data_IF_737086484469
#
_entry.id   IF_737086484469
#
_cell.length_a   1.000
_cell.length_b   1.000
_cell.length_c   1.000
_cell.angle_alpha   90.00
_cell.angle_beta   90.00
_cell.angle_gamma   90.00
#
_symmetry.space_group_name_H-M   'P 1'
#
loop_
_entity.id
_entity.type
_entity.pdbx_description
1 polymer ?
#
# COMPACT_ATOMS: atom_id res chain seq x y z
N UNK A 1 12.75 -4.71 -8.28
CA UNK A 1 13.46 -5.25 -6.54
C UNK A 1 12.36 -4.66 -5.81
N UNK A 2 12.01 -4.84 -4.63
CA UNK A 2 10.61 -4.37 -3.77
C UNK A 2 11.62 -4.32 -2.26
N UNK A 3 10.99 -2.82 -2.34
CA UNK A 3 11.82 -2.27 -1.07
C UNK A 3 11.22 -1.20 -0.11
N UNK A 4 11.21 -1.24 1.23
CA UNK A 4 9.87 -0.68 1.52
C UNK A 4 10.62 0.62 1.66
N UNK A 5 9.18 1.83 1.37
CA UNK A 5 9.46 3.18 1.69
C UNK A 5 9.47 3.78 3.18
N UNK A 6 10.73 4.09 3.92
CA UNK A 6 11.10 4.37 5.02
C UNK A 6 11.82 6.14 5.20
N UNK A 7 11.73 6.64 4.02
CA UNK A 7 12.25 8.16 4.44
C UNK A 7 10.79 8.68 4.24
N UNK A 8 10.94 9.97 5.26
CA UNK A 8 10.24 10.41 6.14
C UNK A 8 9.12 11.73 4.60
N UNK A 9 10.57 12.03 4.01
CA UNK A 9 10.00 13.41 3.05
C UNK A 9 9.34 12.42 1.54
N UNK A 10 9.98 11.17 1.58
CA UNK A 10 9.30 10.89 0.27
C UNK A 10 8.03 10.56 0.36
N UNK A 11 7.65 9.71 1.62
CA UNK A 11 6.50 9.55 2.22
C UNK A 11 5.40 10.82 2.16
N UNK A 12 5.89 11.92 2.73
CA UNK A 12 5.36 13.26 2.57
C UNK A 12 5.07 13.50 1.37
N UNK A 13 5.99 13.70 0.38
CA UNK A 13 6.01 13.73 -0.73
C UNK A 13 4.45 12.60 -1.61
N UNK A 14 4.50 11.26 -1.37
CA UNK A 14 3.52 10.44 -1.98
C UNK A 14 2.21 11.00 -1.59
N UNK A 15 2.66 11.76 -0.26
CA UNK A 15 0.68 12.41 0.28
C UNK A 15 0.37 13.59 -0.33
N UNK A 16 1.25 14.30 -0.85
CA UNK A 16 1.01 15.51 -1.69
C UNK A 16 0.98 15.50 -2.97
N UNK A 17 1.89 14.99 -3.76
CA UNK A 17 2.31 15.06 -5.27
C UNK A 17 1.71 13.59 -5.81
N UNK A 18 1.30 12.38 -4.75
CA UNK A 18 0.91 11.22 -5.57
C UNK A 18 -0.45 11.53 -6.15
N UNK A 19 -0.87 10.73 -6.88
CA UNK A 19 -2.59 10.14 -7.28
C UNK A 19 -2.66 9.65 -6.26
N UNK A 20 -4.26 9.62 -6.17
CA UNK A 20 -5.19 8.83 -5.21
C UNK A 20 -6.01 7.86 -5.82
N UNK A 21 -5.94 6.65 -5.14
CA UNK A 21 -7.18 6.04 -5.72
C UNK A 21 -7.56 5.14 -4.59
N UNK A 22 -8.97 4.76 -4.54
CA UNK A 22 -9.77 4.82 -3.29
C UNK A 22 -10.76 3.49 -3.70
N UNK A 23 -10.96 2.25 -2.42
CA UNK A 23 -12.10 1.51 -2.40
C UNK A 23 -12.49 1.49 -1.46
N UNK A 24 -13.38 0.26 -1.37
CA UNK A 24 -13.84 0.29 0.35
C UNK A 24 -13.03 -0.14 1.25
N UNK A 25 -11.54 -1.16 0.91
CA UNK A 25 -10.82 -1.43 1.87
C UNK A 25 -9.48 -0.66 1.96
N UNK A 26 -8.77 -0.21 0.89
CA UNK A 26 -7.54 0.66 0.53
C UNK A 26 -7.66 1.87 0.17
N UNK A 27 -7.00 2.88 0.36
CA UNK A 27 -6.55 3.55 -0.43
C UNK A 27 -5.26 3.39 -0.54
N UNK A 28 -4.95 3.79 -2.22
CA UNK A 28 -3.43 3.65 -2.39
C UNK A 28 -3.22 5.10 -2.57
N UNK A 29 -1.64 5.35 -2.63
CA UNK A 29 -1.66 6.57 -3.46
C UNK A 29 0.08 6.08 -3.98
N UNK A 30 -0.16 7.12 -4.96
CA UNK A 30 0.70 6.28 -6.04
C UNK A 30 1.73 7.28 -7.15
N UNK A 31 2.92 7.31 -7.30
CA UNK A 31 3.55 8.11 -7.96
C UNK A 31 4.54 7.50 -8.79
N UNK A 32 5.04 7.97 -9.81
CA UNK A 32 6.29 7.62 -10.84
C UNK A 32 7.21 8.50 -10.55
N UNK A 33 8.19 7.81 -10.10
CA UNK A 33 9.53 9.18 -9.26
C UNK A 33 11.02 7.87 -10.62
N UNK A 34 11.28 9.32 -10.92
CA UNK A 34 12.30 9.02 -11.83
C UNK A 34 13.68 8.77 -10.89
N UNK A 35 13.98 9.31 -9.61
CA UNK A 35 14.89 8.64 -8.57
C UNK A 35 15.28 7.23 -8.35
N UNK A 36 13.88 6.40 -8.01
CA UNK A 36 13.79 5.07 -8.46
C UNK A 36 13.77 4.39 -9.53
N UNK A 37 13.91 4.65 -10.29
CA UNK A 37 13.60 3.65 -11.74
C UNK A 37 14.29 2.20 -11.11
N UNK A 38 13.47 1.23 -11.78
CA UNK A 38 13.98 -0.52 -11.04
C UNK A 38 13.18 -0.95 -10.20
N UNK A 39 13.11 0.35 -9.13
CA UNK A 39 12.62 -0.10 -7.87
C UNK A 39 11.14 -0.18 -7.21
N UNK A 40 10.56 -0.74 -7.11
CA UNK A 40 9.00 -0.50 -6.47
C UNK A 40 9.60 -0.51 -4.88
N UNK A 41 9.03 0.80 -4.20
CA UNK A 41 8.73 1.18 -2.97
C UNK A 41 7.83 0.96 -2.69
N UNK A 42 7.33 0.56 -1.35
CA UNK A 42 6.06 0.91 -0.95
C UNK A 42 6.01 0.76 0.86
N UNK A 43 5.02 1.35 1.36
CA UNK A 43 4.85 1.62 2.43
C UNK A 43 3.41 1.10 3.14
N UNK A 44 2.63 0.41 3.84
CA UNK A 44 1.39 0.10 4.55
C UNK A 44 1.64 0.67 5.48
N UNK A 45 0.34 1.41 5.78
CA UNK A 45 -0.82 1.91 7.11
C UNK A 45 -1.84 1.45 7.61
N UNK A 46 -1.65 1.01 8.82
CA UNK A 46 -3.18 0.90 10.01
C UNK A 46 -3.62 2.09 10.58
N UNK A 47 -4.35 2.72 10.20
CA UNK A 47 -4.32 3.69 10.97
C UNK A 47 -4.87 3.60 12.72
N UNK A 48 -4.12 3.96 13.43
CA UNK A 48 -4.12 4.08 14.74
C UNK A 48 -5.81 4.71 15.91
N UNK A 49 -5.88 5.28 14.83
CA UNK A 49 -8.00 5.78 14.51
C UNK A 49 -8.73 4.35 14.74
N UNK A 50 -8.48 3.49 13.68
CA UNK A 50 -9.28 2.86 13.63
C UNK A 50 -8.55 1.43 14.53
N UNK A 51 -7.36 1.19 14.83
CA UNK A 51 -6.81 0.07 15.60
C UNK A 51 -6.12 0.69 16.79
N UNK A 52 -6.65 0.80 17.98
CA UNK A 52 -5.46 1.73 19.04
C UNK A 52 -4.46 0.58 18.82
N UNK A 53 -4.56 -0.58 19.10
CA UNK A 53 -3.72 -1.57 20.14
C UNK A 53 -2.81 -2.04 18.64
N UNK A 54 -1.47 -2.07 19.43
CA UNK A 54 -0.45 -2.52 18.33
C UNK A 54 -0.61 -3.45 17.74
N UNK A 55 -0.97 -4.77 18.49
CA UNK A 55 -1.07 -6.22 17.79
C UNK A 55 -2.24 -6.14 16.56
N UNK A 56 -2.92 -5.38 16.81
CA UNK A 56 -3.74 -5.77 15.72
C UNK A 56 -3.16 -3.87 14.46
N UNK A 57 -2.42 -3.35 14.38
CA UNK A 57 -1.83 -2.53 13.87
C UNK A 57 -0.64 -3.65 12.73
N UNK A 58 0.18 -4.46 13.64
CA UNK A 58 1.06 -4.72 13.26
C UNK A 58 0.58 -5.89 12.45
N UNK A 59 -0.44 -6.96 12.83
CA UNK A 59 -1.40 -7.94 12.16
C UNK A 59 -1.80 -7.56 10.34
N UNK A 60 -2.19 -6.31 10.39
CA UNK A 60 -2.79 -5.86 9.53
C UNK A 60 -1.65 -5.71 8.41
N UNK A 61 -0.55 -4.51 8.95
CA UNK A 61 0.67 -4.59 7.98
C UNK A 61 1.20 -5.48 7.73
N UNK A 62 1.58 -6.79 8.20
CA UNK A 62 2.00 -8.42 7.92
C UNK A 62 1.51 -8.72 6.49
N UNK A 63 0.22 -8.51 6.91
CA UNK A 63 -0.49 -8.90 5.95
C UNK A 63 -0.45 -8.17 4.78
N UNK A 64 -0.41 -6.92 4.84
CA UNK A 64 -0.48 -6.05 3.68
C UNK A 64 0.69 -6.13 2.94
N UNK A 65 2.04 -6.26 3.65
CA UNK A 65 3.18 -6.63 3.25
C UNK A 65 3.50 -7.99 2.50
N UNK A 66 2.50 -9.36 3.17
CA UNK A 66 2.77 -10.12 2.02
C UNK A 66 1.84 -10.03 0.97
N UNK A 67 0.91 -9.38 0.98
CA UNK A 67 0.04 -9.19 -0.18
C UNK A 67 0.66 -8.27 -1.66
N UNK A 68 1.25 -7.10 -0.92
CA UNK A 68 2.47 -6.90 -1.72
C UNK A 68 3.12 -7.51 -2.63
N UNK A 69 3.98 -8.19 -1.57
CA UNK A 69 4.90 -8.93 -2.22
C UNK A 69 4.55 -9.89 -3.44
N UNK A 70 3.17 -10.82 -2.86
CA UNK A 70 2.35 -11.74 -3.92
C UNK A 70 1.63 -10.99 -5.32
N UNK A 71 1.68 -9.37 -5.15
CA UNK A 71 1.30 -8.92 -6.41
C UNK A 71 2.37 -8.14 -6.97
N UNK A 72 3.32 -8.14 -6.36
CA UNK A 72 4.62 -7.82 -7.32
C UNK A 72 4.62 -7.51 -8.53
N UNK A 73 3.98 -8.72 -9.43
CA UNK A 73 4.08 -8.29 -10.96
C UNK A 73 2.77 -7.28 -10.76
N UNK A 74 1.75 -7.40 -10.93
CA UNK A 74 0.81 -6.34 -10.83
C UNK A 74 0.87 -4.85 -10.83
N UNK A 75 1.91 -5.02 -9.45
CA UNK A 75 2.57 -3.05 -9.46
C UNK A 75 4.11 -2.58 -10.36
N UNK A 76 4.23 -3.68 -10.82
CA UNK A 76 5.17 -3.30 -12.00
C UNK A 76 4.37 -3.25 -13.16
N UNK A 77 3.76 -3.84 -13.10
CA UNK A 77 2.84 -3.51 -14.57
C UNK A 77 1.68 -2.40 -14.14
N UNK A 78 1.59 -1.70 -13.47
CA UNK A 78 0.93 -0.23 -13.00
C UNK A 78 1.39 1.00 -13.81
N UNK A 79 2.69 0.76 -14.07
CA UNK A 79 3.57 2.26 -14.45
C UNK A 79 4.39 3.05 -13.28
N UNK A 80 4.04 2.72 -12.35
CA UNK A 80 4.16 3.56 -10.87
C UNK A 80 4.97 3.29 -10.00
N UNK A 81 5.98 3.58 -9.35
CA UNK A 81 7.32 2.80 -8.48
C UNK A 81 7.38 3.15 -7.08
N UNK A 82 6.40 4.34 -6.82
CA UNK A 82 6.07 4.62 -5.50
C UNK A 82 4.71 4.12 -5.03
N UNK A 83 4.64 3.88 -3.80
CA UNK A 83 2.83 3.31 -3.46
C UNK A 83 2.79 3.21 -1.73
N UNK A 84 1.42 3.65 -1.30
CA UNK A 84 1.70 4.00 -0.13
C UNK A 84 -0.20 3.35 0.22
N UNK A 85 -0.17 2.10 0.48
CA UNK A 85 -1.06 1.38 1.17
C UNK A 85 -1.72 1.91 2.23
N UNK A 86 -3.23 2.40 2.40
CA UNK A 86 -4.12 2.64 3.99
C UNK A 86 -4.88 2.01 3.95
N UNK A 87 -5.20 1.11 5.22
CA UNK A 87 -6.18 0.42 5.03
C UNK A 87 -7.43 0.92 6.00
N UNK A 88 -8.81 1.10 5.59
CA UNK A 88 -9.97 1.60 5.49
C UNK A 88 -10.75 0.94 6.59
N UNK A 89 -10.42 -0.26 6.92
CA UNK A 89 -11.53 -0.88 7.50
C UNK A 89 -11.33 -0.64 9.21
N UNK A 90 -12.34 -0.93 10.05
CA UNK A 90 -12.09 -1.15 11.34
C UNK A 90 -11.84 -2.22 12.08
N UNK A 91 -12.13 -3.64 11.27
CA UNK A 91 -11.96 -4.76 11.49
C UNK A 91 -10.73 -5.64 10.96
N UNK A 92 -10.18 -6.57 11.47
CA UNK A 92 -8.97 -7.31 10.88
C UNK A 92 -9.96 -8.12 10.04
N UNK A 93 -9.88 -8.43 8.63
CA UNK A 93 -10.43 -8.89 7.57
C UNK A 93 -9.23 -10.12 7.29
N UNK A 94 -9.79 -11.12 6.67
CA UNK A 94 -9.10 -12.22 6.24
C UNK A 94 -8.02 -12.12 5.26
N UNK A 95 -6.86 -12.90 4.86
CA UNK A 95 -6.12 -11.92 3.88
C UNK A 95 -6.81 -12.68 2.55
N UNK A 96 -7.47 -13.46 2.18
CA UNK A 96 -8.17 -13.74 1.05
C UNK A 96 -9.20 -12.63 0.63
N UNK A 97 -9.44 -12.23 1.63
CA UNK A 97 -10.50 -10.93 1.56
C UNK A 97 -9.68 -9.57 1.20
N UNK A 98 -8.78 -9.45 1.88
CA UNK A 98 -7.73 -8.46 1.59
C UNK A 98 -7.24 -8.11 0.17
N UNK A 99 -6.79 -9.35 -0.21
CA UNK A 99 -6.15 -10.17 -0.95
C UNK A 99 -7.16 -9.48 -2.85
N UNK A 100 -8.33 -10.02 -2.42
CA UNK A 100 -9.19 -9.75 -3.53
C UNK A 100 -9.48 -7.76 -4.19
N UNK A 101 -9.58 -7.36 -2.98
CA UNK A 101 -10.16 -6.31 -3.22
C UNK A 101 -8.75 -5.33 -3.35
N UNK A 102 -7.63 -6.03 -2.67
CA UNK A 102 -6.49 -5.04 -3.32
C UNK A 102 -6.33 -5.35 -4.62
N UNK A 103 -6.50 -6.25 -5.36
CA UNK A 103 -6.13 -6.82 -6.76
C UNK A 103 -7.15 -6.11 -7.85
N UNK A 104 -8.24 -5.59 -6.82
CA UNK A 104 -9.47 -5.26 -7.57
C UNK A 104 -8.78 -4.15 -7.98
N UNK A 105 -8.56 -2.97 -6.59
CA UNK A 105 -7.58 -1.66 -7.06
C UNK A 105 -6.35 -1.26 -7.58
N UNK A 106 -5.40 -1.88 -7.46
CA UNK A 106 -3.77 -1.75 -8.29
C UNK A 106 -4.47 -2.10 -10.03
N UNK A 107 -5.83 -3.02 -10.40
CA UNK A 107 -5.77 -3.13 -11.68
C UNK A 107 -6.62 -2.50 -11.72
N UNK A 108 -6.94 -1.03 -11.38
CA UNK A 108 -7.72 -0.05 -11.93
C UNK A 108 -7.03 1.33 -11.71
N UNK A 109 -5.45 1.23 -11.29
CA UNK A 109 -4.57 2.39 -11.30
C UNK A 109 -4.06 2.48 -12.94
#
# INVERSE_FOLDING_TARGET
MLVPLKNKKKIELLFHSGEKKSSEFFECRHLSSLDDQGALRFVVVAPKKNFPRAVDRNKIKRRMREIVRKKRSLLESSGFNWFLFVYLKEEVLSSEAMQKEFTKLVRSL
#
